data_IF_033361491098
#
_entry.id   IF_033361491098
#
_cell.length_a   1.000
_cell.length_b   1.000
_cell.length_c   1.000
_cell.angle_alpha   90.00
_cell.angle_beta   90.00
_cell.angle_gamma   90.00
#
_symmetry.space_group_name_H-M   'P 1'
#
loop_
_entity.id
_entity.type
_entity.pdbx_description
1 polymer ?
#
# COMPACT_ATOMS: atom_id res chain seq x y z
N UNK A 1 3.01 -11.66 8.38
CA UNK A 1 2.17 -11.26 7.23
C UNK A 1 2.88 -9.56 6.41
N UNK A 2 3.27 -9.67 5.44
CA UNK A 2 3.92 -9.13 4.41
C UNK A 2 3.00 -8.41 3.52
N UNK A 3 2.70 -7.28 3.78
CA UNK A 3 1.23 -6.61 2.58
C UNK A 3 1.95 -5.66 2.00
N UNK A 4 1.55 -4.87 1.16
CA UNK A 4 1.72 -3.75 -0.03
C UNK A 4 0.81 -3.25 -0.24
N UNK A 5 0.40 -1.70 0.35
CA UNK A 5 -0.48 -0.78 0.37
C UNK A 5 -0.39 -0.07 -0.89
N UNK A 6 -1.48 0.11 -1.24
CA UNK A 6 -1.84 1.22 -2.52
C UNK A 6 -1.80 2.45 -1.75
N UNK A 7 -1.31 3.79 -2.42
CA UNK A 7 -1.42 4.84 -2.13
C UNK A 7 -2.65 5.24 -1.86
N UNK A 8 -3.49 5.41 -1.78
CA UNK A 8 -4.86 5.86 -1.58
C UNK A 8 -5.23 5.11 -0.65
N UNK A 9 -4.73 3.98 -0.48
CA UNK A 9 -5.36 2.79 1.15
C UNK A 9 -4.53 3.36 2.21
N UNK A 10 -3.15 3.98 1.80
CA UNK A 10 -2.36 4.21 2.89
C UNK A 10 -2.93 5.77 3.21
N UNK A 11 -3.01 6.71 2.22
CA UNK A 11 -3.70 8.28 2.56
C UNK A 11 -4.96 7.85 3.23
N UNK A 12 -5.75 7.14 2.31
CA UNK A 12 -7.46 7.04 3.29
C UNK A 12 -7.10 6.34 4.92
N UNK A 13 -6.26 5.77 5.34
CA UNK A 13 -5.96 5.44 6.58
C UNK A 13 -5.52 6.51 7.87
N UNK A 14 -4.49 7.09 6.87
CA UNK A 14 -4.20 8.40 7.58
C UNK A 14 -5.31 9.81 7.74
N UNK A 15 -5.75 9.75 7.11
CA UNK A 15 -7.08 10.91 6.84
C UNK A 15 -8.12 10.93 7.44
N UNK A 16 -8.97 9.15 7.16
CA UNK A 16 -10.44 9.03 7.66
C UNK A 16 -10.03 7.31 8.18
N UNK A 17 -11.17 7.36 9.50
CA UNK A 17 -11.49 6.28 10.16
C UNK A 17 -11.94 5.13 8.96
N UNK A 18 -12.06 3.78 9.62
CA UNK A 18 -12.71 3.36 8.29
C UNK A 18 -11.46 1.48 8.02
N UNK A 19 -11.76 0.74 7.52
CA UNK A 19 -11.01 -0.17 7.34
C UNK A 19 -8.99 0.03 6.56
N UNK A 20 -9.28 0.87 6.19
CA UNK A 20 -7.47 1.37 5.78
C UNK A 20 -7.06 1.76 7.40
N UNK A 21 -7.65 2.42 7.86
CA UNK A 21 -6.98 3.12 8.99
C UNK A 21 -6.84 1.39 10.09
N UNK A 22 -7.75 0.79 10.32
CA UNK A 22 -7.46 -0.57 11.15
C UNK A 22 -6.30 -1.01 10.20
N UNK A 23 -5.76 -1.22 9.14
CA UNK A 23 -4.96 -2.17 8.62
C UNK A 23 -3.49 -1.18 8.74
N UNK A 24 -3.76 0.02 9.08
CA UNK A 24 -2.47 1.20 9.39
C UNK A 24 -2.34 0.67 10.86
N UNK A 25 -3.12 0.62 11.66
CA UNK A 25 -3.12 0.17 13.07
C UNK A 25 -2.62 -0.94 13.57
N UNK A 26 -2.89 -2.10 12.56
CA UNK A 26 -2.32 -3.15 12.94
C UNK A 26 -0.93 -3.15 12.49
N UNK A 27 -0.39 -2.54 11.44
CA UNK A 27 0.68 -2.66 11.37
C UNK A 27 1.80 -1.74 12.42
N UNK A 28 1.47 -1.14 13.26
CA UNK A 28 1.71 -0.15 14.13
C UNK A 28 2.09 -1.23 15.43
N UNK A 29 1.31 -2.20 15.10
CA UNK A 29 1.17 -2.72 16.55
C UNK A 29 2.08 -4.19 16.19
N UNK A 30 2.56 -3.94 15.10
CA UNK A 30 3.50 -4.89 14.64
C UNK A 30 2.76 -6.53 14.02
N UNK A 31 1.09 -6.30 13.82
CA UNK A 31 0.54 -6.93 13.43
C UNK A 31 0.55 -7.66 11.76
N UNK A 32 1.50 -6.65 11.16
CA UNK A 32 1.69 -6.66 9.81
C UNK A 32 3.14 -5.94 9.24
N UNK A 33 3.67 -7.07 8.41
CA UNK A 33 4.69 -5.96 8.04
C UNK A 33 4.24 -5.32 6.26
N UNK A 34 4.96 -4.10 6.34
CA UNK A 34 5.00 -3.20 5.03
C UNK A 34 6.05 -3.59 4.16
N UNK A 35 5.72 -3.96 3.02
CA UNK A 35 7.08 -3.77 1.86
C UNK A 35 6.78 -2.50 1.12
N UNK A 36 7.91 -1.98 1.02
CA UNK A 36 7.64 -0.45 -0.16
C UNK A 36 8.75 -0.86 -1.04
N UNK A 37 8.79 -0.21 -2.13
CA UNK A 37 9.81 0.19 -2.92
C UNK A 37 9.89 1.88 -2.88
N UNK A 38 11.17 2.27 -3.23
CA UNK A 38 11.62 3.79 -3.16
C UNK A 38 9.89 4.51 -4.26
N UNK A 39 10.28 3.92 -5.14
CA UNK A 39 8.89 4.43 -5.91
C UNK A 39 7.72 4.75 -5.54
N UNK A 40 7.62 3.50 -4.81
CA UNK A 40 6.30 3.82 -3.89
C UNK A 40 6.28 4.56 -2.55
N UNK A 41 7.43 4.47 -1.90
CA UNK A 41 7.56 5.59 -0.88
C UNK A 41 7.31 7.59 -1.57
N UNK A 42 8.16 7.75 -2.46
CA UNK A 42 7.95 8.70 -2.93
C UNK A 42 6.93 9.04 -3.71
N UNK A 43 6.05 8.38 -4.43
CA UNK A 43 4.30 8.31 -4.45
C UNK A 43 3.60 8.66 -3.05
N UNK A 44 3.79 8.05 -1.98
CA UNK A 44 3.54 7.91 -0.39
C UNK A 44 4.00 9.79 -0.42
N UNK A 45 4.91 9.92 -0.14
CA UNK A 45 4.89 11.51 -0.19
C UNK A 45 4.69 12.56 -0.58
N UNK A 46 4.05 12.54 -2.42
CA UNK A 46 3.62 13.20 -3.25
C UNK A 46 1.87 13.68 -3.24
N UNK A 47 1.06 12.37 -2.86
CA UNK A 47 0.14 12.40 -2.99
C UNK A 47 -0.29 12.94 -0.95
N UNK A 48 0.71 12.55 -0.31
CA UNK A 48 0.41 13.11 1.09
C UNK A 48 0.82 14.40 1.26
N UNK A 49 1.28 14.75 0.84
CA UNK A 49 1.58 16.66 0.44
C UNK A 49 0.12 17.30 -0.31
N UNK A 50 0.12 16.36 -1.25
CA UNK A 50 -1.35 17.02 -1.98
C UNK A 50 -2.17 17.26 -0.97
N UNK A 51 -2.67 16.18 -0.24
CA UNK A 51 -3.91 15.85 0.64
C UNK A 51 -3.51 16.65 2.04
N UNK A 52 -2.32 17.13 2.30
CA UNK A 52 -2.13 17.94 3.32
C UNK A 52 -2.53 19.28 3.21
N UNK A 53 -2.62 19.65 2.01
CA UNK A 53 -3.01 21.45 1.96
C UNK A 53 -4.57 20.90 1.88
N UNK A 54 -4.83 20.51 1.13
CA UNK A 54 -7.03 20.05 1.60
C UNK A 54 -6.71 20.12 2.65
N UNK A 55 -6.06 18.97 3.61
CA UNK A 55 -6.53 18.63 5.12
C UNK A 55 -5.60 19.17 6.35
N UNK A 56 -5.19 20.50 6.11
CA UNK A 56 -4.23 21.45 6.70
C UNK A 56 -4.35 20.51 8.59
N UNK A 57 -5.38 20.10 9.31
CA UNK A 57 -5.29 19.91 10.44
C UNK A 57 -4.73 18.73 10.76
N UNK A 58 -4.20 17.89 9.75
CA UNK A 58 -3.69 16.28 9.83
C UNK A 58 -2.41 16.35 9.92
N UNK A 59 -1.56 16.76 10.77
CA UNK A 59 -0.43 16.40 10.69
C UNK A 59 -0.09 14.60 10.14
N UNK A 60 0.53 14.84 9.06
CA UNK A 60 1.38 13.66 8.08
C UNK A 60 2.51 13.27 8.15
N UNK A 61 3.35 14.12 8.16
CA UNK A 61 4.77 13.90 8.31
C UNK A 61 4.98 13.09 9.04
N UNK A 62 4.71 12.57 10.62
CA UNK A 62 5.50 11.71 11.95
C UNK A 62 4.78 10.35 11.23
N UNK A 63 3.74 9.97 10.75
CA UNK A 63 3.38 8.83 10.10
C UNK A 63 4.34 8.48 8.75
N UNK A 64 4.24 9.31 7.77
CA UNK A 64 5.35 9.16 6.52
C UNK A 64 6.76 8.38 6.90
N UNK A 65 6.99 9.17 7.97
CA UNK A 65 8.41 9.41 8.27
C UNK A 65 8.67 7.74 9.51
N UNK A 66 7.29 7.34 10.30
CA UNK A 66 7.11 5.71 10.46
C UNK A 66 7.12 4.91 9.30
N UNK A 67 6.61 5.31 8.32
CA UNK A 67 6.74 4.35 7.25
C UNK A 67 8.15 4.14 6.48
N UNK A 68 8.45 4.67 6.06
CA UNK A 68 9.76 5.12 5.59
C UNK A 68 11.20 4.56 7.03
N UNK A 69 10.60 4.66 8.02
CA UNK A 69 12.19 3.83 9.10
C UNK A 69 11.61 2.57 9.27
N UNK A 70 10.34 1.97 9.09
CA UNK A 70 9.85 0.47 9.75
C UNK A 70 9.50 -0.04 8.62
N UNK A 71 9.02 0.47 7.54
CA UNK A 71 8.21 -0.44 6.32
C UNK A 71 9.92 -1.19 5.75
N UNK A 72 10.01 -2.29 4.95
CA UNK A 72 10.90 -3.20 4.53
C UNK A 72 10.97 -2.34 3.39
N UNK A 73 12.11 -1.52 2.80
CA UNK A 73 11.86 -1.17 1.32
C UNK A 73 13.20 -2.30 0.49
N UNK A 74 12.41 -2.83 -0.62
CA UNK A 74 13.33 -3.31 -1.38
C UNK A 74 13.87 -2.81 -2.85
N UNK A 75 15.14 -3.18 -3.28
CA UNK A 75 15.22 -3.11 -4.29
C UNK A 75 14.15 -3.88 -5.82
N UNK A 76 13.68 -3.08 -6.23
CA UNK A 76 12.38 -3.48 -7.41
C UNK A 76 13.38 -3.43 -8.93
N UNK A 77 13.06 -4.30 -10.09
CA UNK A 77 13.33 -4.31 -11.68
C UNK A 77 11.77 -4.50 -11.52
N UNK A 78 12.16 -3.15 -12.68
CA UNK A 78 11.09 -2.63 -13.24
C UNK A 78 10.21 -4.61 -14.09
N UNK A 79 8.96 -4.36 -14.47
CA UNK A 79 8.34 -5.62 -15.01
C UNK A 79 8.71 -5.74 -16.62
N UNK A 80 8.52 -6.62 -17.08
CA UNK A 80 9.52 -7.10 -18.58
C UNK A 80 8.38 -6.41 -19.38
N UNK A 81 7.02 -6.20 -19.00
CA UNK A 81 5.73 -5.83 -20.11
C UNK A 81 4.71 -5.11 -19.17
N UNK A 82 4.14 -4.70 -19.86
CA UNK A 82 3.21 -3.90 -19.05
C UNK A 82 2.01 -4.63 -18.72
N UNK A 83 1.59 -4.24 -17.34
CA UNK A 83 0.17 -5.56 -16.86
C UNK A 83 -0.59 -4.97 -16.39
N UNK A 84 -0.64 -3.94 -16.05
CA UNK A 84 -1.77 -2.95 -15.36
C UNK A 84 -2.26 -1.87 -16.60
N UNK A 85 -3.28 -1.97 -16.90
CA UNK A 85 -4.28 -0.49 -17.80
C UNK A 85 -3.43 0.46 -17.69
N UNK A 86 -3.12 1.03 -16.00
CA UNK A 86 -2.02 1.91 -15.85
C UNK A 86 -1.07 1.80 -16.01
N UNK A 87 0.06 1.85 -16.44
CA UNK A 87 1.30 1.65 -16.55
C UNK A 87 2.15 1.78 -14.75
N UNK A 88 1.56 3.12 -14.32
CA UNK A 88 1.96 3.63 -13.04
C UNK A 88 1.73 2.52 -11.99
N UNK A 89 0.55 1.91 -11.70
CA UNK A 89 0.57 1.00 -11.11
C UNK A 89 1.12 -0.51 -10.67
N UNK A 90 1.65 -0.88 -11.87
CA UNK A 90 3.02 -1.91 -11.58
C UNK A 90 3.76 -1.94 -11.00
N UNK A 91 3.60 -0.41 -10.25
CA UNK A 91 4.91 -0.57 -9.32
C UNK A 91 4.64 -1.38 -8.30
N UNK A 92 3.50 -1.23 -8.00
CA UNK A 92 2.99 -1.99 -6.59
C UNK A 92 2.94 -3.89 -6.73
N UNK A 93 2.89 -3.96 -8.21
CA UNK A 93 3.44 -5.31 -8.29
C UNK A 93 4.89 -5.81 -8.42
N UNK A 94 5.33 -5.17 -8.83
CA UNK A 94 7.15 -5.04 -9.22
C UNK A 94 7.44 -5.40 -7.77
N UNK A 95 6.94 -4.47 -6.91
CA UNK A 95 7.35 -4.07 -5.18
C UNK A 95 7.06 -5.81 -4.64
N UNK A 96 5.72 -6.55 -4.58
CA UNK A 96 5.25 -7.63 -4.20
C UNK A 96 6.00 -8.85 -5.05
N UNK A 97 6.46 -8.55 -5.79
CA UNK A 97 7.13 -9.78 -6.78
C UNK A 97 8.87 -10.00 -6.16
N UNK A 98 9.11 -8.22 -5.74
CA UNK A 98 10.42 -8.40 -4.92
C UNK A 98 10.39 -8.88 -3.77
N UNK A 99 9.52 -8.69 -2.84
CA UNK A 99 9.52 -8.68 -1.30
C UNK A 99 8.86 -10.21 -1.19
N UNK A 100 8.45 -10.81 -2.55
CA UNK A 100 7.80 -12.15 -2.37
C UNK A 100 6.29 -11.91 -1.17
N UNK A 101 6.06 -10.95 -1.02
CA UNK A 101 4.53 -10.57 -0.88
C UNK A 101 3.52 -11.35 -1.82
N UNK A 102 2.46 -11.59 -1.02
CA UNK A 102 1.25 -12.04 -1.84
C UNK A 102 -0.04 -11.50 -1.82
N UNK A 103 0.23 -10.64 -1.20
CA UNK A 103 -1.03 -9.69 -0.94
C UNK A 103 -0.96 -8.29 -1.12
N UNK A 104 -1.72 -7.60 -1.82
CA UNK A 104 -1.46 -6.05 -1.95
C UNK A 104 -2.86 -5.52 -1.69
N UNK A 105 -3.04 -4.65 -1.11
CA UNK A 105 -4.21 -3.96 -0.63
C UNK A 105 -4.65 -2.73 -1.29
N UNK A 106 -5.88 -2.96 -2.06
CA UNK A 106 -6.30 -1.76 -3.14
C UNK A 106 -7.52 -1.48 -3.12
N UNK A 107 -8.05 -0.68 -3.70
CA UNK A 107 -9.27 -0.29 -3.87
C UNK A 107 -9.85 0.30 -5.87
N UNK A 108 -8.39 0.35 -6.24
CA UNK A 108 -8.39 0.92 -7.98
C UNK A 108 -9.02 -0.32 -8.77
N UNK A 109 -9.54 0.16 -9.18
CA UNK A 109 -10.22 -0.98 -10.38
C UNK A 109 -8.91 -1.90 -11.06
N UNK A 110 -8.11 -0.65 -11.50
CA UNK A 110 -7.16 -1.35 -12.77
C UNK A 110 -5.83 -2.11 -12.00
N UNK A 111 -5.87 -2.47 -10.71
CA UNK A 111 -4.99 -3.44 -9.90
C UNK A 111 -5.77 -4.74 -9.53
N UNK A 112 -7.46 -4.35 -8.61
CA UNK A 112 -8.31 -5.02 -8.47
C UNK A 112 -8.13 -6.66 -10.06
N UNK A 113 -8.16 -5.74 -11.10
CA UNK A 113 -8.26 -6.69 -12.51
C UNK A 113 -7.64 -7.46 -12.70
N UNK A 114 -6.21 -7.67 -12.55
CA UNK A 114 -5.35 -8.27 -12.85
C UNK A 114 -4.75 -8.88 -11.04
N UNK A 115 -5.37 -9.35 -10.25
CA UNK A 115 -5.49 -9.85 -9.17
C UNK A 115 -5.07 -11.52 -9.67
N UNK A 116 -4.40 -12.36 -8.54
CA UNK A 116 -3.88 -13.75 -9.27
C UNK A 116 -2.48 -13.50 -10.12
N UNK A 117 -1.92 -12.51 -10.85
CA UNK A 117 -1.04 -12.11 -11.40
C UNK A 117 0.19 -12.86 -10.82
N UNK A 118 1.10 -14.33 -11.03
CA UNK A 118 2.11 -14.67 -10.16
C UNK A 118 1.51 -14.80 -8.83
N UNK A 119 0.74 -15.24 -8.65
CA UNK A 119 -0.12 -15.79 -7.46
C UNK A 119 -0.45 -14.59 -6.36
N UNK A 120 0.32 -13.04 -6.92
CA UNK A 120 -0.25 -11.88 -5.85
C UNK A 120 -1.91 -12.25 -5.97
N UNK A 121 -2.78 -11.79 -4.63
CA UNK A 121 -3.80 -11.47 -4.57
C UNK A 121 -3.92 -9.81 -4.18
N UNK A 122 -4.76 -9.63 -4.74
CA UNK A 122 -5.16 -8.31 -4.66
C UNK A 122 -6.23 -7.65 -4.20
N UNK A 123 -6.67 -7.06 -3.13
CA UNK A 123 -7.86 -7.34 -2.38
C UNK A 123 -8.35 -5.83 -1.57
N UNK A 124 -9.76 -5.47 -1.75
CA UNK A 124 -10.10 -4.58 -0.92
C UNK A 124 -10.13 -4.52 0.42
N UNK A 125 -9.84 -3.00 1.05
CA UNK A 125 -9.22 -2.70 2.53
C UNK A 125 -10.44 -3.47 3.02
N UNK A 126 -11.81 -3.55 2.84
CA UNK A 126 -12.53 -4.01 4.00
C UNK A 126 -12.31 -6.17 3.85
N UNK A 127 -12.04 -6.60 2.65
CA UNK A 127 -12.02 -7.73 2.74
C UNK A 127 -10.77 -8.14 3.45
N UNK A 128 -9.76 -7.12 3.22
CA UNK A 128 -8.56 -7.58 3.96
C UNK A 128 -8.81 -8.01 5.85
N UNK A 129 -9.24 -7.11 6.00
CA UNK A 129 -9.36 -6.77 7.35
C UNK A 129 -10.73 -7.93 8.05
N UNK A 130 -11.84 -8.29 7.23
CA UNK A 130 -12.72 -9.12 7.38
C UNK A 130 -11.83 -10.48 7.57
N UNK A 131 -10.65 -10.72 6.30
CA UNK A 131 -10.64 -11.93 6.34
C UNK A 131 -9.12 -12.19 6.64
N UNK A 132 -8.44 -11.57 7.06
CA UNK A 132 -6.91 -11.41 7.65
C UNK A 132 -7.08 -10.60 9.52
N UNK A 133 -7.47 -9.68 9.48
CA UNK A 133 -7.75 -9.07 10.63
C UNK A 133 -8.83 -9.54 11.70
N UNK A 134 -9.72 -9.76 11.47
CA UNK A 134 -10.85 -10.57 12.11
C UNK A 134 -10.73 -11.60 12.70
N UNK A 135 -10.04 -11.41 13.85
CA UNK A 135 -10.33 -12.86 14.93
C UNK A 135 -11.12 -13.32 15.80
#
# INVERSE_FOLDING_TARGET
MKIILDTNVLVSGIFFAGPPCQIIEAWREGRLHLAISQEILDEYRRVGEILSEQFPAVVLRPILDLVAANAEIFPVQCLTEPVCDDPDDDKFLACALAAKSKVIVSGDKHLLKVSGFRGIKIIKPREFVDSYLSS
#
